data_IF_592197129802
#
_entry.id   IF_592197129802
#
_cell.length_a   1.000
_cell.length_b   1.000
_cell.length_c   1.000
_cell.angle_alpha   90.00
_cell.angle_beta   90.00
_cell.angle_gamma   90.00
#
_symmetry.space_group_name_H-M   'P 1'
#
loop_
_entity.id
_entity.type
_entity.pdbx_description
1 polymer ?
#
# COMPACT_ATOMS: atom_id res chain seq x y z
N UNK A 1 12.77 19.01 -4.79
CA UNK A 1 12.23 17.63 -4.76
C UNK A 1 11.02 17.86 -6.14
N UNK A 2 11.35 16.68 -6.93
CA UNK A 2 9.89 16.37 -7.93
C UNK A 2 9.06 17.23 -7.41
N UNK A 3 8.08 17.48 -8.01
CA UNK A 3 6.94 18.00 -8.23
C UNK A 3 5.48 16.86 -7.32
N UNK A 4 5.73 15.68 -8.37
CA UNK A 4 5.18 14.71 -7.97
C UNK A 4 4.69 13.95 -6.39
N UNK A 5 6.10 13.90 -6.38
CA UNK A 5 6.51 13.05 -5.11
C UNK A 5 5.14 13.73 -3.51
N UNK A 6 5.79 15.25 -3.86
CA UNK A 6 4.74 16.11 -2.60
C UNK A 6 3.12 15.94 -3.27
N UNK A 7 2.62 16.09 -4.01
CA UNK A 7 1.71 15.79 -4.57
C UNK A 7 0.47 14.36 -4.31
N UNK A 8 1.83 13.37 -4.46
CA UNK A 8 1.57 11.92 -3.93
C UNK A 8 0.94 11.76 -2.44
N UNK A 9 2.19 12.69 -1.78
CA UNK A 9 2.31 12.55 -0.29
C UNK A 9 1.21 13.72 0.14
N UNK A 10 1.00 14.61 -0.47
CA UNK A 10 -0.29 15.77 0.11
C UNK A 10 -1.97 14.97 -0.13
N UNK A 11 -2.09 14.21 -1.16
CA UNK A 11 -3.13 13.17 -1.65
C UNK A 11 -3.30 12.24 -0.15
N UNK A 12 -2.08 11.23 0.05
CA UNK A 12 -2.29 10.36 1.33
C UNK A 12 -2.60 11.33 2.43
N UNK A 13 -2.36 12.53 2.48
CA UNK A 13 -2.49 13.31 3.71
C UNK A 13 -4.22 13.24 4.09
N UNK A 14 -4.88 14.21 2.70
CA UNK A 14 -5.91 14.42 2.23
C UNK A 14 -6.99 13.20 2.46
N UNK A 15 -6.59 12.09 2.19
CA UNK A 15 -7.93 11.01 2.09
C UNK A 15 -7.82 9.85 4.00
N UNK A 16 -8.83 9.85 4.45
CA UNK A 16 -8.89 9.38 5.63
C UNK A 16 -8.57 7.51 5.31
N UNK A 17 -9.21 7.05 4.24
CA UNK A 17 -9.56 5.75 3.79
C UNK A 17 -8.32 5.88 2.45
N UNK A 18 -7.81 4.68 2.30
CA UNK A 18 -7.13 4.37 1.20
C UNK A 18 -6.47 3.01 0.79
N UNK A 19 -6.81 2.77 -0.50
CA UNK A 19 -6.64 0.99 -1.04
C UNK A 19 -5.53 1.07 -2.30
N UNK A 20 -4.46 0.39 -1.81
CA UNK A 20 -3.32 -0.18 -2.37
C UNK A 20 -3.76 -1.02 -2.95
N UNK A 21 -3.66 -1.10 -4.69
CA UNK A 21 -3.69 -1.75 -5.84
C UNK A 21 -2.41 -2.58 -6.13
N UNK A 22 -2.18 -3.47 -6.90
CA UNK A 22 -1.79 -4.09 -7.85
C UNK A 22 -1.65 -4.92 -9.17
N UNK A 23 -0.79 -5.49 -9.58
CA UNK A 23 -1.35 -6.20 -11.49
C UNK A 23 -1.63 -7.41 -10.47
N UNK A 24 -2.14 -8.35 -11.20
CA UNK A 24 -2.66 -9.76 -11.42
C UNK A 24 -1.14 -10.02 -11.55
N UNK A 25 -1.03 -11.76 -10.92
CA UNK A 25 0.08 -12.48 -10.94
C UNK A 25 1.48 -11.51 -10.18
N UNK A 26 1.03 -11.64 -9.42
CA UNK A 26 2.25 -10.28 -8.73
C UNK A 26 3.38 -11.60 -8.07
N UNK A 27 4.79 -10.64 -8.34
CA UNK A 27 5.66 -11.51 -7.40
C UNK A 27 6.01 -10.85 -6.71
N UNK A 28 7.25 -10.76 -6.07
CA UNK A 28 7.67 -10.87 -4.27
C UNK A 28 7.83 -9.23 -4.81
N UNK A 29 8.06 -8.53 -5.66
CA UNK A 29 8.17 -6.85 -5.67
C UNK A 29 6.64 -6.26 -5.73
N UNK A 30 5.87 -6.66 -6.29
CA UNK A 30 4.66 -6.23 -6.27
C UNK A 30 4.15 -6.37 -4.96
N UNK A 31 3.93 -7.27 -4.44
CA UNK A 31 3.76 -7.71 -2.65
C UNK A 31 4.84 -6.71 -1.59
N UNK A 32 5.96 -6.51 -2.25
CA UNK A 32 6.64 -5.82 -0.84
C UNK A 32 6.65 -4.18 -1.11
N UNK A 33 6.40 -3.97 -2.22
CA UNK A 33 6.15 -2.37 -2.77
C UNK A 33 4.77 -1.99 -1.84
N UNK A 34 3.68 -2.82 -2.37
CA UNK A 34 2.14 -2.41 -1.74
C UNK A 34 2.37 -2.73 -0.52
N UNK A 35 2.57 -3.65 0.48
CA UNK A 35 2.75 -3.80 2.04
C UNK A 35 3.72 -2.50 2.54
N UNK A 36 4.62 -2.66 2.07
CA UNK A 36 5.89 -1.33 2.41
C UNK A 36 4.74 -0.09 2.96
N UNK A 37 4.68 0.69 0.97
CA UNK A 37 3.82 1.52 1.27
C UNK A 37 2.38 1.77 2.39
N UNK A 38 2.00 0.53 2.39
CA UNK A 38 0.73 0.30 3.48
C UNK A 38 1.28 0.87 4.46
N UNK A 39 2.18 -0.16 5.11
CA UNK A 39 2.53 -0.17 6.77
C UNK A 39 3.22 1.28 6.60
N UNK A 40 3.78 2.10 5.97
CA UNK A 40 4.85 3.32 6.00
C UNK A 40 3.52 4.47 6.26
N UNK A 41 2.67 4.07 5.26
CA UNK A 41 1.41 5.01 5.46
C UNK A 41 0.50 5.17 7.16
N UNK A 42 0.55 3.87 7.67
CA UNK A 42 0.03 3.45 8.79
C UNK A 42 0.91 4.16 9.90
N UNK A 43 2.48 3.70 9.65
CA UNK A 43 3.34 4.13 10.76
C UNK A 43 3.11 5.82 10.87
N UNK A 44 3.21 6.59 9.64
CA UNK A 44 3.41 7.58 9.98
C UNK A 44 1.55 8.72 10.31
N UNK A 45 0.83 8.17 9.42
CA UNK A 45 -0.29 8.24 9.82
C UNK A 45 -1.39 6.91 11.02
N UNK A 46 -1.66 6.93 12.19
CA UNK A 46 -1.71 5.72 12.66
C UNK A 46 -3.69 5.83 12.79
N UNK A 47 -4.26 6.61 12.63
CA UNK A 47 -5.55 6.61 12.26
C UNK A 47 -6.38 6.72 11.22
N UNK A 48 -5.03 6.66 10.13
CA UNK A 48 -6.05 6.70 8.77
C UNK A 48 -6.24 5.25 8.58
N UNK A 49 -6.96 4.76 7.60
CA UNK A 49 -7.62 3.15 7.26
C UNK A 49 -7.16 2.98 5.82
N UNK A 50 -5.91 2.49 5.90
CA UNK A 50 -4.91 1.88 5.19
C UNK A 50 -5.09 0.31 4.60
N UNK A 51 -5.55 0.08 3.01
CA UNK A 51 -5.81 -1.44 2.86
C UNK A 51 -5.13 -1.80 1.70
N UNK A 52 -4.20 -2.88 1.68
CA UNK A 52 -3.60 -3.71 0.58
C UNK A 52 -4.44 -4.39 -0.07
N UNK A 53 -4.89 -4.54 -1.02
CA UNK A 53 -6.43 -5.35 -2.15
C UNK A 53 -5.89 -6.07 -3.51
N UNK A 54 -6.71 -6.94 -3.54
CA UNK A 54 -5.88 -8.19 -4.67
C UNK A 54 -5.90 -9.55 -4.28
N UNK A 55 -5.48 -10.33 -5.60
CA UNK A 55 -5.78 -11.76 -5.03
C UNK A 55 -4.66 -12.48 -4.11
N UNK A 56 -5.06 -13.28 -3.11
CA UNK A 56 -4.57 -13.93 -2.39
C UNK A 56 -3.44 -14.94 -3.53
N UNK A 57 -2.00 -14.97 -3.44
CA UNK A 57 -1.47 -16.33 -3.27
C UNK A 57 -0.71 -17.10 -2.44
N UNK A 58 -0.72 -17.92 -2.19
CA UNK A 58 -0.43 -18.72 -1.53
C UNK A 58 1.51 -18.92 -1.03
N UNK A 59 1.72 -18.53 -2.03
CA UNK A 59 3.53 -18.35 -2.51
C UNK A 59 3.73 -17.10 -1.18
N UNK A 60 2.76 -16.08 -1.15
CA UNK A 60 3.46 -15.29 -0.81
C UNK A 60 2.48 -14.43 0.90
N UNK A 61 1.84 -15.45 1.37
CA UNK A 61 0.84 -15.94 2.58
C UNK A 61 2.05 -15.14 3.83
N UNK A 62 3.34 -15.19 3.68
CA UNK A 62 4.25 -14.82 4.67
C UNK A 62 4.67 -13.52 4.96
N UNK A 63 4.32 -12.59 3.86
CA UNK A 63 4.24 -11.16 3.40
C UNK A 63 3.30 -10.26 4.29
N UNK A 64 2.13 -11.17 4.95
CA UNK A 64 0.72 -10.76 5.40
C UNK A 64 -0.41 -11.08 4.97
N UNK A 65 -1.67 -10.41 4.94
CA UNK A 65 -3.31 -10.54 4.94
C UNK A 65 -3.40 -9.72 3.84
N UNK A 66 -3.98 -9.97 3.08
CA UNK A 66 -4.40 -8.93 1.66
C UNK A 66 -5.99 -9.17 1.66
N UNK A 67 -6.52 -7.85 1.30
CA UNK A 67 -8.23 -8.31 1.69
C UNK A 67 -8.60 -7.90 0.69
#
# INVERSE_FOLDING_TARGET
MNNIYKSIYNEIKKYKKIYIARHIGPDPDAFGSQMALKESIKLTFPDKEVYAVGTTVARFKYFGKII
#
